data_IF_232460926329
#
_entry.id   IF_232460926329
#
_cell.length_a   1.000
_cell.length_b   1.000
_cell.length_c   1.000
_cell.angle_alpha   90.00
_cell.angle_beta   90.00
_cell.angle_gamma   90.00
#
_symmetry.space_group_name_H-M   'P 1'
#
loop_
_entity.id
_entity.type
_entity.pdbx_description
1 polymer ?
#
# COMPACT_ATOMS: atom_id res chain seq x y z
N UNK A 1 -1.92 -36.70 -19.58
CA UNK A 1 -1.06 -36.15 -20.62
C UNK A 1 -0.22 -34.32 -19.75
N UNK A 2 -1.10 -33.88 -18.74
CA UNK A 2 -0.32 -32.45 -18.61
C UNK A 2 0.06 -33.34 -17.08
N UNK A 3 -0.28 -34.47 -15.95
CA UNK A 3 0.62 -34.99 -15.11
C UNK A 3 1.99 -34.98 -15.95
N UNK A 4 1.99 -36.04 -16.88
CA UNK A 4 3.30 -36.72 -17.62
C UNK A 4 4.28 -35.15 -17.97
N UNK A 5 4.16 -34.06 -18.02
CA UNK A 5 4.36 -32.64 -18.41
C UNK A 5 5.42 -32.23 -16.67
N UNK A 6 4.40 -32.44 -16.25
CA UNK A 6 4.35 -31.49 -14.89
C UNK A 6 5.73 -32.39 -14.33
N UNK A 7 5.65 -34.08 -14.24
CA UNK A 7 6.60 -34.57 -14.20
C UNK A 7 7.93 -34.32 -14.93
N UNK A 8 8.15 -34.41 -16.03
CA UNK A 8 9.09 -34.11 -16.90
C UNK A 8 9.82 -32.65 -16.59
N UNK A 9 8.71 -31.57 -16.09
CA UNK A 9 9.03 -30.71 -16.01
C UNK A 9 9.79 -30.36 -14.36
N UNK A 10 9.05 -31.32 -13.45
CA UNK A 10 9.78 -30.66 -12.41
C UNK A 10 11.10 -31.75 -11.85
N UNK A 11 11.23 -32.97 -12.89
CA UNK A 11 11.73 -33.91 -12.44
C UNK A 11 11.21 -35.18 -11.50
N UNK A 12 10.07 -35.05 -11.00
CA UNK A 12 9.66 -35.97 -10.39
C UNK A 12 9.09 -37.38 -11.18
N UNK A 13 9.74 -38.54 -10.36
CA UNK A 13 9.86 -39.76 -10.93
C UNK A 13 10.47 -39.72 -12.49
N UNK A 14 10.79 -39.14 -12.60
CA UNK A 14 11.79 -39.23 -14.02
C UNK A 14 13.20 -38.04 -14.24
N UNK A 15 14.00 -38.18 -15.37
CA UNK A 15 14.99 -36.97 -14.80
C UNK A 15 14.19 -35.36 -15.82
N UNK A 16 14.47 -34.79 -14.88
CA UNK A 16 13.47 -33.41 -15.79
C UNK A 16 14.15 -32.97 -17.20
N UNK A 17 13.15 -33.09 -17.68
CA UNK A 17 13.35 -32.74 -19.94
C UNK A 17 12.03 -31.28 -20.04
N UNK A 18 12.53 -30.00 -20.19
CA UNK A 18 11.66 -29.36 -20.48
C UNK A 18 11.09 -29.51 -21.95
N UNK A 19 11.98 -30.00 -23.28
CA UNK A 19 11.45 -30.18 -24.16
C UNK A 19 10.98 -31.26 -24.15
N UNK A 20 10.50 -32.27 -23.48
CA UNK A 20 9.88 -33.35 -22.88
C UNK A 20 8.11 -32.38 -22.75
N UNK A 21 8.57 -31.83 -21.24
CA UNK A 21 7.41 -31.54 -20.74
C UNK A 21 6.27 -30.57 -21.69
N UNK A 22 7.46 -29.45 -22.37
CA UNK A 22 6.88 -28.88 -23.68
C UNK A 22 5.62 -29.76 -25.01
N UNK A 23 6.03 -31.13 -25.14
CA UNK A 23 5.95 -31.41 -26.13
C UNK A 23 3.99 -32.37 -25.37
N UNK A 24 4.06 -33.02 -24.14
CA UNK A 24 3.09 -33.07 -23.92
C UNK A 24 2.37 -32.38 -23.27
N UNK A 25 2.64 -30.94 -22.98
CA UNK A 25 1.58 -29.89 -22.81
C UNK A 25 1.12 -29.62 -24.49
N UNK A 26 2.01 -29.60 -25.21
CA UNK A 26 1.48 -29.47 -26.90
C UNK A 26 0.27 -30.52 -27.07
N UNK A 27 0.76 -31.45 -27.14
CA UNK A 27 -0.36 -32.84 -26.97
C UNK A 27 -1.76 -32.50 -26.00
N UNK A 28 -1.37 -32.67 -24.65
CA UNK A 28 -2.57 -31.83 -24.57
C UNK A 28 -3.32 -30.62 -24.55
N UNK A 29 -2.52 -29.43 -24.87
CA UNK A 29 -3.65 -28.77 -25.53
C UNK A 29 -4.02 -29.13 -26.93
N UNK A 30 -3.50 -29.51 -27.69
CA UNK A 30 -3.89 -30.02 -29.21
C UNK A 30 -5.26 -30.59 -28.50
N UNK A 31 -5.89 -31.11 -27.66
CA UNK A 31 -6.84 -32.06 -27.08
C UNK A 31 -7.89 -31.35 -26.56
N UNK A 32 -7.34 -29.65 -26.39
CA UNK A 32 -8.26 -28.85 -25.84
C UNK A 32 -8.04 -28.94 -24.10
N UNK A 33 -6.90 -29.48 -23.72
CA UNK A 33 -7.06 -29.20 -22.07
C UNK A 33 -6.53 -27.76 -21.38
N UNK A 34 -7.32 -27.10 -21.20
CA UNK A 34 -7.00 -25.81 -20.58
C UNK A 34 -5.92 -25.10 -20.15
N UNK A 35 -5.73 -26.05 -19.10
CA UNK A 35 -4.15 -26.02 -18.17
C UNK A 35 -3.18 -25.95 -19.19
N UNK A 36 -2.92 -27.12 -20.30
CA UNK A 36 -1.90 -27.50 -21.24
C UNK A 36 -1.59 -26.21 -22.15
N UNK A 37 -2.87 -25.34 -22.56
CA UNK A 37 -3.26 -24.10 -23.50
C UNK A 37 -1.92 -22.83 -22.55
N UNK A 38 -2.33 -22.67 -21.11
CA UNK A 38 -1.70 -21.53 -20.11
C UNK A 38 -0.33 -22.18 -20.02
N UNK A 39 -0.38 -23.70 -19.91
CA UNK A 39 1.61 -23.56 -19.76
C UNK A 39 2.21 -23.50 -20.94
N UNK A 40 1.48 -23.76 -22.30
CA UNK A 40 2.21 -23.79 -23.61
C UNK A 40 2.25 -22.45 -24.11
N UNK A 41 1.28 -21.00 -23.48
CA UNK A 41 1.70 -20.28 -23.93
C UNK A 41 3.11 -19.51 -22.80
N UNK A 42 3.19 -20.18 -21.41
CA UNK A 42 3.86 -19.58 -20.80
C UNK A 42 5.24 -20.00 -21.31
N UNK A 43 4.91 -21.41 -21.96
CA UNK A 43 6.28 -21.99 -22.21
C UNK A 43 7.34 -21.20 -23.72
N UNK A 44 6.08 -20.77 -24.93
CA UNK A 44 6.55 -19.72 -25.81
C UNK A 44 6.69 -18.48 -25.21
N UNK A 45 6.36 -18.14 -24.01
CA UNK A 45 6.78 -16.67 -23.64
C UNK A 45 8.35 -16.62 -22.92
N UNK A 46 8.62 -17.70 -22.27
CA UNK A 46 10.30 -17.71 -21.68
C UNK A 46 10.94 -18.37 -22.54
N UNK A 47 10.56 -19.24 -23.59
CA UNK A 47 11.30 -20.15 -24.14
C UNK A 47 11.58 -21.48 -23.48
N UNK A 48 10.99 -21.96 -22.76
CA UNK A 48 11.09 -22.79 -21.27
C UNK A 48 10.73 -24.44 -22.51
N UNK A 49 11.71 -25.02 -22.72
CA UNK A 49 11.73 -26.37 -23.71
C UNK A 49 11.08 -26.10 -25.00
N UNK A 50 11.40 -25.00 -25.73
CA UNK A 50 11.02 -24.48 -26.80
C UNK A 50 11.79 -23.08 -27.34
N UNK A 51 11.51 -22.80 -28.81
CA UNK A 51 11.75 -21.51 -28.74
C UNK A 51 11.41 -20.38 -28.42
N UNK A 52 11.31 -19.38 -27.61
CA UNK A 52 10.87 -17.85 -26.84
C UNK A 52 10.25 -17.08 -28.29
N UNK A 53 8.83 -17.25 -28.00
CA UNK A 53 7.75 -16.54 -29.59
C UNK A 53 6.73 -16.03 -28.78
N UNK A 54 6.78 -14.73 -28.36
CA UNK A 54 6.08 -13.86 -28.04
C UNK A 54 4.57 -14.03 -28.78
N UNK A 55 4.42 -14.22 -30.26
CA UNK A 55 3.60 -14.39 -30.91
C UNK A 55 2.35 -15.45 -30.70
N UNK A 56 3.27 -16.06 -30.72
CA UNK A 56 2.79 -18.08 -30.40
C UNK A 56 1.87 -18.07 -29.27
N UNK A 57 3.04 -17.39 -27.86
CA UNK A 57 2.44 -17.11 -26.51
C UNK A 57 1.35 -16.78 -26.26
N UNK A 58 1.33 -14.97 -27.54
CA UNK A 58 -0.11 -14.36 -27.47
C UNK A 58 -1.33 -15.12 -27.68
N UNK A 59 -0.90 -16.22 -28.89
CA UNK A 59 -2.15 -17.06 -29.72
C UNK A 59 -2.44 -17.94 -28.55
N UNK A 60 -1.76 -18.30 -27.74
CA UNK A 60 -2.44 -19.38 -26.92
C UNK A 60 -2.76 -18.55 -25.88
N UNK A 61 -2.36 -17.84 -25.19
CA UNK A 61 -3.00 -16.82 -24.18
C UNK A 61 -4.30 -16.28 -24.45
N UNK A 62 -4.82 -15.95 -25.73
CA UNK A 62 -6.12 -15.28 -26.02
C UNK A 62 -6.86 -16.75 -26.33
N UNK A 63 -6.43 -17.76 -26.96
CA UNK A 63 -7.06 -19.11 -27.03
C UNK A 63 -7.85 -19.73 -25.94
N UNK A 64 -6.75 -19.58 -24.65
CA UNK A 64 -7.04 -19.98 -23.21
C UNK A 64 -8.06 -19.09 -22.32
N UNK A 65 -7.90 -17.56 -22.69
CA UNK A 65 -9.00 -16.61 -22.39
C UNK A 65 -10.28 -16.61 -22.61
N UNK A 66 -10.34 -16.79 -23.81
CA UNK A 66 -11.82 -16.99 -24.41
C UNK A 66 -12.54 -18.33 -24.45
N UNK A 67 -11.47 -19.39 -24.13
CA UNK A 67 -12.31 -20.58 -23.46
C UNK A 67 -12.56 -20.37 -22.16
N UNK A 68 -12.06 -19.46 -20.87
CA UNK A 68 -12.98 -18.84 -20.41
C UNK A 68 -12.30 -19.70 -18.39
N UNK A 69 -11.62 -20.59 -18.25
CA UNK A 69 -11.41 -20.86 -17.40
C UNK A 69 -10.01 -20.31 -16.46
N UNK A 70 -9.47 -20.29 -16.97
CA UNK A 70 -8.47 -19.60 -16.40
C UNK A 70 -8.02 -17.75 -16.06
N UNK A 71 -8.28 -17.24 -15.03
CA UNK A 71 -8.10 -15.91 -14.41
C UNK A 71 -7.02 -15.44 -15.31
N UNK A 72 -6.01 -15.93 -14.34
CA UNK A 72 -4.26 -15.68 -15.19
C UNK A 72 -3.80 -16.02 -16.40
N UNK A 73 -4.70 -16.26 -17.24
CA UNK A 73 -4.96 -16.12 -18.69
C UNK A 73 -5.62 -15.22 -19.45
N UNK A 74 -6.40 -15.05 -18.85
CA UNK A 74 -7.25 -13.08 -18.64
C UNK A 74 -6.17 -11.75 -18.82
N UNK A 75 -5.32 -12.08 -17.26
CA UNK A 75 -4.40 -11.54 -17.13
C UNK A 75 -3.17 -11.25 -18.25
N UNK A 76 -2.70 -12.17 -17.97
CA UNK A 76 -1.50 -11.95 -19.40
C UNK A 76 -1.76 -11.81 -20.82
N UNK A 77 -2.78 -12.35 -21.11
CA UNK A 77 -3.64 -11.58 -22.66
C UNK A 77 -3.53 -10.03 -22.64
N UNK A 78 -4.29 -9.48 -21.40
CA UNK A 78 -4.37 -7.98 -21.08
C UNK A 78 -2.56 -7.39 -20.64
N UNK A 79 -2.14 -8.29 -20.23
CA UNK A 79 -0.25 -7.56 -20.49
C UNK A 79 0.11 -7.67 -21.63
N UNK A 80 -0.28 -8.51 -22.53
CA UNK A 80 0.58 -8.56 -23.83
C UNK A 80 0.00 -6.83 -24.53
N UNK A 81 -1.75 -7.06 -24.72
CA UNK A 81 -2.11 -6.08 -25.26
C UNK A 81 -1.36 -5.07 -24.62
N UNK A 82 -1.20 -4.59 -23.27
CA UNK A 82 -0.66 -3.06 -22.77
C UNK A 82 0.51 -2.61 -23.24
N UNK A 83 1.48 -3.71 -23.30
CA UNK A 83 3.12 -3.84 -23.58
C UNK A 83 3.13 -3.68 -25.16
N UNK A 84 2.16 -4.55 -26.00
CA UNK A 84 2.39 -4.82 -27.38
C UNK A 84 3.50 -6.26 -27.50
N UNK A 85 3.18 -6.81 -26.64
CA UNK A 85 4.18 -8.17 -26.74
C UNK A 85 3.17 -9.90 -27.45
N UNK A 86 4.07 -9.87 -28.72
CA UNK A 86 3.48 -10.83 -30.01
C UNK A 86 2.05 -10.34 -30.13
N UNK A 87 1.84 -8.95 -29.97
CA UNK A 87 0.26 -8.16 -30.99
C UNK A 87 1.40 -6.82 -30.72
N UNK A 88 0.60 -6.14 -31.70
CA UNK A 88 0.17 -4.76 -31.31
C UNK A 88 -0.34 -4.13 -30.20
N UNK A 89 0.28 -2.70 -29.34
CA UNK A 89 -0.51 -2.77 -28.11
C UNK A 89 -1.72 -1.98 -28.81
N UNK A 90 -2.84 -2.66 -27.59
CA UNK A 90 -3.92 -1.83 -27.46
C UNK A 90 -4.38 -1.75 -26.15
N UNK A 91 -4.67 -0.15 -25.73
CA UNK A 91 -4.82 0.00 -24.08
C UNK A 91 -6.35 -0.35 -24.42
N UNK A 92 -7.08 -0.61 -24.87
CA UNK A 92 -9.07 -0.14 -24.79
C UNK A 92 -8.80 -1.79 -24.55
N UNK A 93 -8.35 -3.18 -25.13
CA UNK A 93 -8.16 -4.42 -25.20
C UNK A 93 -7.57 -4.72 -23.63
N UNK A 94 -6.54 -4.35 -23.53
CA UNK A 94 -6.00 -4.65 -22.01
C UNK A 94 -7.14 -4.30 -20.98
N UNK A 95 -7.41 -3.17 -21.01
CA UNK A 95 -8.70 -2.67 -20.20
C UNK A 95 -10.09 -3.64 -19.79
N UNK A 96 -9.76 -4.00 -20.88
CA UNK A 96 -11.33 -5.18 -21.20
C UNK A 96 -11.15 -5.96 -20.82
N UNK A 97 -10.05 -6.99 -21.08
CA UNK A 97 -9.56 -8.28 -20.12
C UNK A 97 -8.90 -8.01 -18.51
N UNK A 98 -8.33 -6.93 -18.32
CA UNK A 98 -7.95 -6.80 -16.97
C UNK A 98 -9.52 -6.58 -15.90
N UNK A 99 -10.37 -5.94 -16.87
CA UNK A 99 -12.18 -5.90 -16.40
C UNK A 99 -12.58 -7.26 -16.25
N UNK A 100 -12.68 -8.42 -16.92
CA UNK A 100 -13.03 -9.34 -16.72
C UNK A 100 -12.38 -10.29 -16.02
N UNK A 101 -11.01 -10.61 -15.81
CA UNK A 101 -10.67 -10.76 -14.49
C UNK A 101 -10.35 -10.58 -13.18
N UNK A 102 -10.54 -8.96 -13.29
CA UNK A 102 -11.34 -8.71 -12.07
C UNK A 102 -12.70 -8.60 -11.46
N UNK A 103 -13.65 -8.89 -12.61
CA UNK A 103 -14.82 -9.69 -11.40
C UNK A 103 -14.76 -10.87 -11.79
N UNK A 104 -13.55 -11.47 -11.60
CA UNK A 104 -13.59 -13.17 -11.12
C UNK A 104 -12.64 -13.15 -10.09
N UNK A 105 -11.70 -11.98 -9.34
CA UNK A 105 -11.56 -11.66 -8.04
C UNK A 105 -10.12 -11.59 -8.36
N UNK A 106 -9.24 -11.79 -9.58
CA UNK A 106 -7.81 -11.43 -9.32
C UNK A 106 -7.42 -10.24 -9.19
N UNK A 107 -6.62 -10.53 -8.01
CA UNK A 107 -6.10 -9.08 -7.44
C UNK A 107 -5.35 -8.51 -8.90
N UNK A 108 -4.39 -9.19 -8.88
CA UNK A 108 -3.47 -8.33 -10.23
C UNK A 108 -4.07 -7.90 -11.43
N UNK A 109 -5.35 -8.17 -12.02
CA UNK A 109 -6.12 -7.90 -12.92
C UNK A 109 -6.63 -6.31 -12.37
N UNK A 110 -7.52 -6.14 -10.83
CA UNK A 110 -8.31 -5.06 -9.83
C UNK A 110 -7.03 -4.16 -9.68
N UNK A 111 -6.02 -4.46 -9.69
CA UNK A 111 -4.68 -3.42 -9.45
C UNK A 111 -4.19 -2.73 -10.45
N UNK A 112 -4.39 -3.69 -11.88
CA UNK A 112 -4.28 -2.92 -13.46
C UNK A 112 -5.37 -2.12 -13.60
N UNK A 113 -6.46 -2.71 -13.49
CA UNK A 113 -7.82 -1.61 -13.52
C UNK A 113 -8.18 -0.36 -13.19
N UNK A 114 -7.54 -0.51 -12.29
CA UNK A 114 -7.13 1.03 -11.21
C UNK A 114 -6.69 1.86 -11.44
N UNK A 115 -5.59 1.41 -12.47
CA UNK A 115 -4.06 2.07 -12.84
C UNK A 115 -4.67 2.56 -14.56
N UNK A 116 -5.51 2.07 -14.69
CA UNK A 116 -5.81 2.55 -16.05
C UNK A 116 -6.69 3.13 -16.20
N UNK A 117 -7.88 3.45 -14.72
CA UNK A 117 -8.95 4.16 -14.66
C UNK A 117 -8.20 5.78 -13.69
N UNK A 118 -7.00 5.42 -12.78
CA UNK A 118 -6.42 6.82 -12.67
C UNK A 118 -6.03 7.30 -13.74
N UNK A 119 -4.96 6.83 -14.63
CA UNK A 119 -4.30 7.04 -15.94
C UNK A 119 -5.28 7.71 -17.11
N UNK A 120 -6.22 6.86 -17.16
CA UNK A 120 -7.18 7.00 -18.78
C UNK A 120 -6.69 6.44 -19.41
N UNK A 121 -5.70 5.16 -19.33
CA UNK A 121 -5.57 4.21 -20.05
C UNK A 121 -6.89 2.85 -20.69
N UNK A 122 -6.76 2.90 -21.67
CA UNK A 122 -8.18 2.24 -22.13
C UNK A 122 -9.42 2.56 -21.98
N UNK A 123 -9.63 3.05 -21.49
CA UNK A 123 -10.83 4.17 -20.79
C UNK A 123 -10.65 6.08 -20.25
N UNK A 124 -11.78 6.22 -19.84
CA UNK A 124 -11.53 7.81 -19.43
C UNK A 124 -10.78 7.45 -17.98
N UNK A 125 -10.37 8.77 -17.89
CA UNK A 125 -10.19 8.92 -16.72
C UNK A 125 -11.04 9.18 -15.16
N UNK A 126 -11.26 7.95 -14.13
CA UNK A 126 -11.76 8.11 -13.22
C UNK A 126 -11.46 7.51 -12.39
N UNK A 127 -11.29 8.37 -11.36
CA UNK A 127 -10.68 8.31 -9.82
C UNK A 127 -11.37 7.70 -8.90
N UNK A 128 -12.53 7.85 -9.08
CA UNK A 128 -13.39 6.80 -8.36
C UNK A 128 -14.12 5.24 -8.50
N UNK A 129 -13.86 5.21 -9.50
CA UNK A 129 -13.46 4.01 -10.00
C UNK A 129 -11.88 3.28 -9.54
N UNK A 130 -11.28 4.37 -9.49
CA UNK A 130 -9.59 4.04 -9.47
C UNK A 130 -9.62 3.10 -8.55
N UNK A 131 -10.41 4.46 -7.25
CA UNK A 131 -10.53 4.20 -5.97
C UNK A 131 -11.14 2.70 -5.22
N UNK A 132 -12.24 2.61 -5.85
CA UNK A 132 -12.99 1.55 -5.94
C UNK A 132 -12.64 0.13 -5.52
N UNK A 133 -11.58 -0.14 -7.04
CA UNK A 133 -10.82 -1.41 -7.55
C UNK A 133 -10.04 -1.07 -6.63
N UNK A 134 -9.06 -0.28 -6.24
CA UNK A 134 -8.21 -0.67 -5.25
C UNK A 134 -8.42 -0.87 -3.88
N UNK A 135 -9.41 -0.52 -3.26
CA UNK A 135 -10.21 -1.15 -1.89
C UNK A 135 -10.42 -2.72 -2.27
N UNK A 136 -10.65 -2.81 -3.27
CA UNK A 136 -11.48 -4.43 -3.41
C UNK A 136 -10.37 -5.36 -3.39
N UNK A 137 -8.79 -4.82 -3.65
CA UNK A 137 -7.41 -5.43 -3.40
C UNK A 137 -7.31 -5.61 -2.11
N UNK A 138 -7.09 -4.36 -1.08
CA UNK A 138 -7.13 -4.39 0.32
C UNK A 138 -8.08 -5.25 1.41
N UNK A 139 -9.18 -5.49 0.72
CA UNK A 139 -9.79 -5.89 1.58
C UNK A 139 -9.97 -7.26 1.17
N UNK A 140 -9.79 -8.11 -0.15
CA UNK A 140 -8.99 -9.37 -0.36
C UNK A 140 -7.67 -9.51 0.41
N UNK A 141 -6.38 -8.70 0.52
CA UNK A 141 -5.34 -8.59 0.90
C UNK A 141 -5.31 -8.53 2.53
N UNK A 142 -6.50 -8.27 3.40
CA UNK A 142 -6.73 -8.39 4.76
C UNK A 142 -6.93 -9.65 5.53
N UNK A 143 -7.86 -10.16 4.49
CA UNK A 143 -8.25 -11.85 4.81
C UNK A 143 -7.01 -12.98 5.19
N UNK A 144 -5.82 -12.10 4.26
CA UNK A 144 -4.56 -12.94 4.65
C UNK A 144 -3.38 -12.88 5.22
N UNK A 145 -3.34 -11.23 5.66
CA UNK A 145 -2.42 -11.35 6.86
C UNK A 145 -2.90 -10.52 7.98
N UNK A 146 -2.48 -10.45 9.06
CA UNK A 146 -2.44 -9.55 11.02
C UNK A 146 -2.31 -8.08 10.82
N UNK A 147 -1.97 -7.57 9.69
CA UNK A 147 -1.33 -6.28 9.52
C UNK A 147 -2.18 -6.01 8.35
N UNK A 148 -2.83 -4.48 8.40
CA UNK A 148 -3.69 -3.97 7.49
C UNK A 148 -2.65 -3.29 6.25
N UNK A 149 -2.48 -3.69 5.34
CA UNK A 149 -2.28 -2.95 4.30
C UNK A 149 -3.43 -1.90 3.93
N UNK A 150 -2.55 -0.24 3.45
CA UNK A 150 -3.44 0.69 3.42
C UNK A 150 -2.72 1.08 2.59
N UNK A 151 -3.62 2.59 1.74
CA UNK A 151 -3.48 3.24 1.04
C UNK A 151 -3.21 4.77 1.57
N UNK A 152 -2.46 5.31 0.94
CA UNK A 152 -2.21 6.89 1.58
C UNK A 152 -3.51 7.58 0.77
N UNK A 153 -4.43 8.38 1.71
CA UNK A 153 -5.48 8.76 1.21
C UNK A 153 -4.69 10.11 0.15
N UNK A 154 -3.67 10.48 0.40
CA UNK A 154 -3.25 11.99 -0.67
C UNK A 154 -2.29 11.30 -2.14
N UNK A 155 -1.06 10.29 -1.61
CA UNK A 155 -0.23 9.74 -2.70
C UNK A 155 -1.35 8.45 -3.41
N UNK A 156 -1.97 7.93 -2.69
CA UNK A 156 -2.62 6.53 -3.17
C UNK A 156 -1.25 5.39 -3.39
N UNK A 157 -0.11 5.61 -2.73
CA UNK A 157 0.70 4.80 -2.81
C UNK A 157 0.26 3.95 -1.85
N UNK A 158 0.66 2.21 -1.91
CA UNK A 158 0.64 1.52 -0.74
C UNK A 158 1.70 1.79 0.49
N UNK A 159 1.42 1.66 1.99
CA UNK A 159 1.98 1.27 2.78
C UNK A 159 1.51 0.47 3.92
N UNK A 160 2.22 0.06 4.91
CA UNK A 160 1.82 -0.77 6.14
C UNK A 160 1.82 -0.03 7.04
N UNK A 161 0.13 -0.19 7.60
CA UNK A 161 -0.36 0.47 9.11
C UNK A 161 -1.63 0.24 8.96
N UNK A 162 -2.40 0.70 10.05
CA UNK A 162 -3.74 1.07 10.30
C UNK A 162 -3.82 2.50 10.33
N UNK A 163 -3.48 3.67 9.41
CA UNK A 163 -3.53 4.59 9.35
C UNK A 163 -3.96 5.43 8.10
N UNK A 164 -4.49 6.52 8.12
CA UNK A 164 -5.33 7.14 6.60
C UNK A 164 -3.90 7.61 5.56
N UNK A 165 -2.76 7.97 6.45
CA UNK A 165 -1.60 8.46 5.19
C UNK A 165 -0.40 7.50 5.33
N UNK A 166 0.39 7.34 4.11
CA UNK A 166 1.92 7.17 4.76
C UNK A 166 2.60 7.96 5.10
N UNK A 167 4.05 7.60 5.77
CA UNK A 167 4.76 8.17 6.32
C UNK A 167 4.84 10.36 5.48
N UNK A 168 5.31 9.91 4.95
CA UNK A 168 5.81 11.23 3.60
C UNK A 168 4.47 11.88 3.28
N UNK A 169 3.19 11.20 3.29
CA UNK A 169 2.17 12.57 3.46
C UNK A 169 1.80 12.70 4.19
N UNK A 170 2.05 11.95 6.09
CA UNK A 170 1.47 12.43 6.83
C UNK A 170 3.07 13.96 7.40
N UNK A 171 3.66 13.66 6.71
CA UNK A 171 4.97 14.42 7.10
C UNK A 171 4.21 16.10 6.00
N UNK A 172 4.40 16.06 5.47
CA UNK A 172 3.74 17.21 4.29
C UNK A 172 2.71 17.93 5.05
N UNK A 173 1.57 17.37 5.83
CA UNK A 173 0.54 17.36 6.60
C UNK A 173 0.87 18.12 7.35
N UNK A 174 1.35 17.70 8.58
CA UNK A 174 2.10 18.59 9.52
C UNK A 174 2.91 19.77 9.36
N UNK A 175 3.97 19.40 8.29
CA UNK A 175 4.66 20.61 8.18
C UNK A 175 3.07 22.26 7.12
N UNK A 176 2.38 21.71 6.97
CA UNK A 176 1.50 22.60 6.47
C UNK A 176 0.76 23.36 7.68
N UNK A 177 0.48 22.42 8.37
CA UNK A 177 -0.39 22.92 9.86
C UNK A 177 0.36 23.28 10.64
N UNK A 178 1.98 23.49 10.86
CA UNK A 178 2.75 23.70 11.61
C UNK A 178 2.95 25.20 12.06
N UNK A 179 2.12 25.76 11.59
CA UNK A 179 1.63 27.68 11.82
C UNK A 179 0.70 27.97 12.85
N UNK A 180 -0.25 26.59 12.95
CA UNK A 180 -1.09 26.61 14.53
C UNK A 180 -0.26 25.70 15.84
N UNK A 181 1.17 25.40 15.61
CA UNK A 181 1.73 24.71 16.68
C UNK A 181 3.10 25.15 16.70
N UNK A 182 3.21 26.84 16.10
CA UNK A 182 4.59 27.39 16.93
C UNK A 182 4.26 27.96 18.18
N UNK A 183 5.50 27.80 18.51
CA UNK A 183 5.77 28.74 20.04
C UNK A 183 6.74 29.76 19.47
N UNK A 184 6.52 30.04 18.20
CA UNK A 184 7.51 31.51 18.05
C UNK A 184 9.19 31.46 18.81
N UNK A 185 9.33 30.17 18.78
CA UNK A 185 10.97 30.03 19.16
C UNK A 185 11.30 29.01 18.10
N UNK A 186 12.71 29.64 17.22
CA UNK A 186 13.13 29.18 16.38
C UNK A 186 13.58 27.67 16.53
N UNK A 187 14.38 27.67 18.19
CA UNK A 187 14.72 26.42 18.35
C UNK A 187 13.97 24.92 18.60
N UNK A 188 12.51 25.30 19.33
CA UNK A 188 11.47 24.67 19.59
C UNK A 188 11.34 24.19 19.12
N UNK A 189 10.58 25.52 17.86
CA UNK A 189 9.95 24.97 16.88
C UNK A 189 10.80 23.59 15.76
N UNK A 190 11.87 23.69 15.62
CA UNK A 190 12.89 22.80 15.05
C UNK A 190 12.71 21.98 15.67
N UNK A 191 12.77 21.70 16.94
CA UNK A 191 12.74 20.51 17.44
C UNK A 191 11.29 19.51 17.36
N UNK A 192 10.29 20.73 17.49
CA UNK A 192 9.04 19.79 17.12
C UNK A 192 8.61 19.44 15.61
N UNK A 193 9.40 20.24 14.80
CA UNK A 193 9.25 19.87 13.19
C UNK A 193 10.07 18.17 12.83
N UNK A 194 11.25 18.28 13.36
CA UNK A 194 11.73 16.97 13.46
C UNK A 194 11.64 16.06 14.12
N UNK A 195 10.82 15.88 15.27
CA UNK A 195 9.86 14.82 15.99
C UNK A 195 8.98 14.76 15.40
N UNK A 196 8.42 15.36 14.52
CA UNK A 196 7.21 15.32 13.66
C UNK A 196 7.42 14.69 12.19
N UNK A 197 8.37 14.25 11.99
CA UNK A 197 9.40 13.31 10.86
C UNK A 197 9.14 12.24 11.14
N UNK A 198 9.33 11.57 12.53
CA UNK A 198 9.30 10.22 12.95
C UNK A 198 8.02 9.77 13.32
N UNK A 199 6.60 10.43 13.80
CA UNK A 199 6.00 10.12 14.27
C UNK A 199 5.03 9.32 13.29
N UNK A 200 4.37 8.26 13.45
CA UNK A 200 3.40 7.86 12.80
C UNK A 200 1.91 7.43 12.80
N UNK A 201 1.66 7.65 14.20
CA UNK A 201 0.46 7.91 14.83
C UNK A 201 0.21 9.36 14.88
N UNK A 202 -1.15 10.07 14.83
CA UNK A 202 -1.61 11.46 15.68
C UNK A 202 -1.33 11.30 16.88
N UNK A 203 -1.07 10.45 18.09
CA UNK A 203 -1.17 10.76 19.22
C UNK A 203 0.90 10.92 19.53
N UNK A 204 1.27 10.55 18.35
CA UNK A 204 3.43 10.44 18.07
C UNK A 204 3.60 11.95 18.05
N UNK A 205 2.85 13.07 17.50
CA UNK A 205 2.49 14.17 17.06
C UNK A 205 3.10 14.93 18.45
N UNK A 206 4.36 15.78 18.14
CA UNK A 206 4.33 16.67 19.41
C UNK A 206 3.96 18.76 19.00
N UNK A 207 3.30 18.76 20.02
CA UNK A 207 2.84 20.02 19.36
C UNK A 207 3.44 21.10 20.24
N UNK A 208 3.30 22.49 20.48
CA UNK A 208 3.41 23.30 21.41
C UNK A 208 2.08 23.99 21.93
N UNK A 209 2.02 23.71 22.99
CA UNK A 209 0.80 24.32 24.00
C UNK A 209 1.19 25.26 24.63
N UNK A 210 0.42 26.29 24.29
CA UNK A 210 0.33 27.94 25.23
C UNK A 210 -0.15 27.36 26.90
N UNK A 211 0.14 28.24 27.61
CA UNK A 211 0.13 28.17 28.91
C UNK A 211 -1.10 28.29 29.32
N UNK A 212 -1.93 29.10 28.63
CA UNK A 212 -3.47 29.64 29.01
C UNK A 212 -4.46 28.33 28.16
N UNK A 213 -4.27 27.23 27.56
CA UNK A 213 -4.85 26.36 26.96
C UNK A 213 -4.63 25.41 28.16
N UNK A 214 -4.03 25.79 29.29
CA UNK A 214 -3.88 24.38 30.57
C UNK A 214 -5.06 25.22 31.71
N UNK A 215 -5.35 24.00 32.36
CA UNK A 215 -6.65 24.57 33.35
C UNK A 215 -6.45 23.52 34.53
N UNK A 216 -6.65 23.83 35.70
CA UNK A 216 -6.50 23.22 37.05
C UNK A 216 -5.43 22.46 36.88
N UNK A 217 -4.37 23.29 36.85
CA UNK A 217 -2.85 22.72 37.22
C UNK A 217 -2.83 22.52 38.54
N UNK A 218 -2.38 20.93 38.92
CA UNK A 218 -2.30 20.76 40.34
C UNK A 218 -0.90 19.88 40.14
N UNK A 219 -0.54 20.53 41.78
CA UNK A 219 0.98 19.22 41.69
C UNK A 219 -0.09 17.80 42.14
N UNK A 220 1.11 17.00 41.44
CA UNK A 220 0.71 15.60 41.76
C UNK A 220 1.53 14.62 42.29
N UNK A 221 2.64 14.87 42.06
CA UNK A 221 3.95 13.68 42.76
C UNK A 221 5.18 14.06 42.11
N UNK A 222 6.66 13.86 42.57
CA UNK A 222 7.56 14.48 42.54
C UNK A 222 8.47 13.39 41.53
N UNK A 223 8.53 13.69 40.77
CA UNK A 223 9.44 13.00 39.34
C UNK A 223 10.96 13.02 39.60
N UNK A 224 11.48 11.79 39.18
CA UNK A 224 13.03 11.86 38.69
C UNK A 224 14.02 12.95 38.56
N UNK A 225 13.50 13.89 37.77
CA UNK A 225 14.29 15.38 37.49
C UNK A 225 13.36 16.71 38.26
N UNK A 226 11.81 16.29 38.56
CA UNK A 226 11.24 17.56 38.86
C UNK A 226 9.95 17.37 38.92
N UNK A 227 8.95 18.39 39.71
CA UNK A 227 7.79 18.27 40.17
C UNK A 227 6.85 17.93 38.82
N UNK A 228 6.05 16.70 39.18
CA UNK A 228 4.83 16.46 37.98
C UNK A 228 3.82 16.99 38.61
N UNK A 229 2.85 17.79 37.62
CA UNK A 229 1.58 18.35 37.99
C UNK A 229 0.86 17.68 37.08
N UNK A 230 -0.90 17.93 36.94
CA UNK A 230 -1.68 16.90 36.53
C UNK A 230 -2.38 18.54 36.08
N UNK A 231 -2.67 18.94 35.05
CA UNK A 231 -3.57 19.62 34.16
C UNK A 231 -4.72 19.30 33.11
N UNK A 232 -5.63 20.08 32.90
CA UNK A 232 -6.80 19.87 31.65
C UNK A 232 -6.72 20.78 30.29
N UNK A 233 -6.32 20.24 29.13
CA UNK A 233 -5.84 20.82 28.17
C UNK A 233 -6.76 20.87 27.59
N UNK A 234 -7.44 22.01 27.42
CA UNK A 234 -8.73 22.69 26.47
C UNK A 234 -9.07 22.03 25.27
N UNK A 235 -7.97 22.02 23.74
CA UNK A 235 -8.05 22.03 23.29
C UNK A 235 -8.27 20.42 22.64
N UNK A 236 -7.09 19.57 24.30
CA UNK A 236 -6.93 18.00 23.88
C UNK A 236 -6.32 17.21 22.32
N UNK A 237 -5.38 16.42 22.52
CA UNK A 237 -4.67 16.11 21.70
C UNK A 237 -5.51 15.44 20.35
N UNK A 238 -4.65 15.35 18.68
CA UNK A 238 -5.22 15.01 18.10
C UNK A 238 -5.89 13.82 17.86
N UNK A 239 -6.62 13.31 17.10
CA UNK A 239 -6.16 11.72 17.27
C UNK A 239 -7.34 11.07 16.03
N UNK A 240 -7.56 11.59 15.56
CA UNK A 240 -7.82 11.35 14.12
C UNK A 240 -8.00 12.42 13.27
N UNK A 241 -7.80 12.65 11.54
CA UNK A 241 -8.27 13.61 10.56
C UNK A 241 -9.83 13.40 10.18
N UNK A 242 -10.87 14.87 10.25
CA UNK A 242 -11.56 14.82 9.09
C UNK A 242 -11.56 15.08 8.19
N UNK A 243 -12.02 14.18 7.34
CA UNK A 243 -11.98 14.32 5.75
C UNK A 243 -13.36 15.69 4.93
N UNK A 244 -13.94 15.69 5.80
CA UNK A 244 -15.21 16.28 5.44
C UNK A 244 -14.90 17.77 6.18
N UNK A 245 -14.46 17.87 7.08
CA UNK A 245 -14.07 19.13 7.71
C UNK A 245 -12.85 20.00 7.22
N UNK A 246 -11.78 18.81 6.66
CA UNK A 246 -10.20 19.05 6.40
C UNK A 246 -9.60 19.87 7.16
N UNK A 247 -9.85 19.24 8.64
CA UNK A 247 -8.99 19.51 9.70
C UNK A 247 -8.49 18.34 11.13
N UNK A 248 -7.86 18.56 11.98
CA UNK A 248 -7.74 17.13 13.03
C UNK A 248 -9.11 17.31 13.71
N UNK A 249 -9.41 16.70 14.49
CA UNK A 249 -10.33 16.41 15.32
C UNK A 249 -9.49 15.52 16.68
N UNK A 250 -9.87 16.49 17.74
CA UNK A 250 -9.78 16.07 19.15
C UNK A 250 -10.47 16.16 20.32
N UNK A 251 -9.67 15.42 21.09
CA UNK A 251 -10.61 14.90 22.43
C UNK A 251 -10.50 16.02 23.32
N UNK A 252 -11.57 16.84 23.18
CA UNK A 252 -11.25 18.16 23.96
C UNK A 252 -11.46 18.15 25.57
N UNK A 253 -10.81 19.01 26.39
CA UNK A 253 -10.38 18.71 27.97
C UNK A 253 -10.06 17.43 28.62
N UNK A 254 -8.89 17.17 27.80
CA UNK A 254 -7.94 15.72 27.99
C UNK A 254 -7.08 16.37 29.35
N UNK A 255 -7.14 15.35 30.03
CA UNK A 255 -6.14 15.22 31.62
C UNK A 255 -4.62 14.54 31.27
N UNK A 256 -3.89 15.74 30.95
CA UNK A 256 -2.11 15.57 30.50
C UNK A 256 -1.39 15.78 32.22
N UNK A 257 -0.12 15.50 32.09
CA UNK A 257 1.10 15.09 32.55
C UNK A 257 2.00 15.93 32.30
N UNK A 258 2.09 17.16 33.17
CA UNK A 258 2.81 18.09 33.27
C UNK A 258 4.53 17.93 34.00
N UNK A 259 5.61 17.42 33.35
CA UNK A 259 6.78 17.89 34.28
C UNK A 259 7.22 18.93 33.67
N UNK A 260 7.27 19.84 35.16
CA UNK A 260 7.79 21.33 34.93
C UNK A 260 9.28 21.35 35.13
N UNK A 261 9.82 22.24 34.49
CA UNK A 261 11.52 22.03 34.51
C UNK A 261 11.95 23.30 35.60
N UNK A 262 12.96 23.25 36.65
CA UNK A 262 13.03 23.79 37.39
C UNK A 262 13.55 25.32 37.00
N UNK A 263 14.57 25.07 35.69
CA UNK A 263 15.04 26.04 34.87
C UNK A 263 15.35 26.09 33.27
N UNK A 264 15.34 27.04 32.94
CA UNK A 264 15.84 26.79 31.76
C UNK A 264 17.28 26.27 31.01
N UNK A 265 18.11 26.39 31.87
CA UNK A 265 19.41 25.87 32.06
C UNK A 265 19.31 24.55 31.69
N UNK A 266 18.22 23.45 31.81
CA UNK A 266 17.84 22.06 32.28
C UNK A 266 17.83 21.65 31.02
N UNK A 267 17.13 22.21 29.80
CA UNK A 267 17.51 21.52 28.34
C UNK A 267 18.69 21.18 28.13
N UNK A 268 19.51 20.42 28.70
CA UNK A 268 21.01 19.77 28.23
C UNK A 268 20.26 18.24 27.71
N UNK A 269 21.54 17.68 27.01
CA UNK A 269 21.27 16.58 26.21
C UNK A 269 20.16 15.42 26.88
N UNK A 270 20.55 15.41 28.42
CA UNK A 270 19.85 14.59 29.65
C UNK A 270 18.06 14.63 29.24
N UNK A 271 17.92 16.17 29.28
CA UNK A 271 15.96 16.04 28.88
C UNK A 271 15.89 15.47 27.57
N UNK A 272 16.77 15.33 26.33
CA UNK A 272 16.64 15.57 25.01
C UNK A 272 16.84 13.99 25.20
N UNK A 273 17.37 13.12 25.66
CA UNK A 273 17.49 11.80 25.61
C UNK A 273 16.13 11.15 25.98
N UNK A 274 15.57 11.74 27.97
CA UNK A 274 14.84 11.41 28.28
C UNK A 274 13.53 11.52 27.53
N UNK A 275 13.31 12.82 26.54
CA UNK A 275 12.21 13.38 25.54
C UNK A 275 12.10 12.14 24.60
N UNK A 276 13.50 11.44 24.11
CA UNK A 276 13.38 10.30 22.93
C UNK A 276 13.05 8.88 23.36
N UNK A 277 13.24 8.71 24.75
CA UNK A 277 13.26 7.38 24.67
C UNK A 277 11.62 7.31 24.76
N UNK A 278 10.60 8.20 25.01
CA UNK A 278 8.96 7.98 25.01
C UNK A 278 8.86 8.39 23.42
N UNK A 279 9.03 8.90 22.46
CA UNK A 279 8.69 9.17 20.97
C UNK A 279 9.86 8.11 20.00
#
# INVERSE_FOLDING_TARGET
>A
MIDLAACYHDGKGTEKDLEKSFYWNQKAAENGDEKALFNLALSYNNGEGTEKNLEKAFYWYQKAAENGYDVKTMVNLAICYQNGKGTEKNLEKAFYWYQKAAEYGDEKAMFNLAICYKNGEGTEKNLEKAFYWRQKVAESDKAKFKYTCQFCIECLELFIGDHQWCQQCNLVRFQRDFSKWTSKNEFIDKFIQNAQLYAKTGYEVLEWIPYNKLSNVNYYDKGGFSEIHKAVWSDGPIYSWNLDKQQWDRQTDYEVVLKILNNSSSLNNKFLDEVCIYI
#
